data_IF_948942576301
#
_entry.id   IF_948942576301
#
_cell.length_a   1.000
_cell.length_b   1.000
_cell.length_c   1.000
_cell.angle_alpha   90.00
_cell.angle_beta   90.00
_cell.angle_gamma   90.00
#
_symmetry.space_group_name_H-M   'P 1'
#
loop_
_entity.id
_entity.type
_entity.pdbx_description
1 polymer ?
#
# COMPACT_ATOMS: atom_id res chain seq x y z
N UNK A 1 10.21 -36.42 16.98
CA UNK A 1 9.77 -35.00 16.77
C UNK A 1 9.95 -34.14 17.95
N UNK A 2 10.67 -33.08 17.32
CA UNK A 2 10.85 -31.86 17.90
C UNK A 2 9.60 -31.27 18.49
N UNK A 3 8.97 -31.28 19.51
CA UNK A 3 7.42 -30.60 19.49
C UNK A 3 7.61 -29.43 20.32
N UNK A 4 8.68 -28.24 20.20
CA UNK A 4 8.84 -27.14 20.56
C UNK A 4 8.55 -26.15 19.47
N UNK A 5 7.39 -25.46 20.54
CA UNK A 5 6.34 -24.56 19.50
C UNK A 5 7.34 -23.51 19.48
N UNK A 6 7.91 -23.00 17.95
CA UNK A 6 8.77 -21.85 17.41
C UNK A 6 7.56 -21.18 17.73
N UNK A 7 8.77 -20.31 19.01
CA UNK A 7 8.88 -18.89 19.98
C UNK A 7 8.71 -17.76 18.26
N UNK A 8 7.72 -17.37 18.07
CA UNK A 8 7.27 -16.44 17.54
C UNK A 8 7.70 -15.27 18.22
N UNK A 9 8.31 -14.69 17.55
CA UNK A 9 9.06 -13.33 18.13
C UNK A 9 10.13 -13.43 19.10
N UNK A 10 11.41 -14.40 18.63
CA UNK A 10 12.86 -14.45 19.79
C UNK A 10 13.38 -13.72 20.05
N UNK A 11 14.12 -12.74 20.79
CA UNK A 11 14.88 -11.77 21.08
C UNK A 11 15.83 -11.37 19.85
N UNK A 12 16.64 -12.72 19.26
CA UNK A 12 16.92 -12.59 17.43
C UNK A 12 16.11 -11.83 17.27
N UNK A 13 14.84 -12.03 16.99
CA UNK A 13 14.17 -11.95 15.69
C UNK A 13 13.76 -10.29 16.47
N UNK A 14 13.26 -9.87 17.64
CA UNK A 14 13.43 -8.39 17.96
C UNK A 14 14.53 -7.16 17.67
N UNK A 15 15.22 -7.78 18.07
CA UNK A 15 16.57 -7.52 17.68
C UNK A 15 17.30 -6.98 15.81
N UNK A 16 16.74 -8.11 15.54
CA UNK A 16 17.15 -8.02 13.88
C UNK A 16 15.90 -7.07 13.42
N UNK A 17 14.44 -6.74 13.95
CA UNK A 17 13.18 -6.01 13.21
C UNK A 17 14.16 -4.89 13.42
N UNK A 18 14.19 -4.13 15.11
CA UNK A 18 14.75 -3.23 15.85
C UNK A 18 16.24 -2.44 14.84
N UNK A 19 17.15 -3.57 14.34
CA UNK A 19 18.10 -2.86 13.85
C UNK A 19 17.90 -2.47 12.04
N UNK A 20 16.76 -3.40 11.76
CA UNK A 20 16.66 -3.49 10.03
C UNK A 20 16.21 -1.39 10.16
N UNK A 21 14.64 -1.06 10.84
CA UNK A 21 14.57 -0.37 11.41
C UNK A 21 14.87 1.08 11.52
N UNK A 22 16.12 0.79 12.30
CA UNK A 22 16.95 1.91 13.15
C UNK A 22 18.21 2.24 11.73
N UNK A 23 18.38 1.01 10.45
CA UNK A 23 19.19 1.27 9.81
C UNK A 23 18.33 1.82 8.09
N UNK A 24 16.87 1.84 8.39
CA UNK A 24 16.06 2.77 7.35
C UNK A 24 16.19 4.03 7.80
N UNK A 25 15.78 4.43 8.98
CA UNK A 25 15.72 5.44 9.45
C UNK A 25 16.91 6.53 9.48
N UNK A 26 18.10 5.62 9.61
CA UNK A 26 19.57 5.97 9.08
C UNK A 26 19.92 6.17 7.65
N UNK A 27 18.85 6.13 6.59
CA UNK A 27 18.69 6.43 5.40
C UNK A 27 19.51 5.02 4.81
N UNK A 28 19.43 4.18 5.19
CA UNK A 28 20.08 2.86 4.85
C UNK A 28 19.24 2.22 3.86
N UNK A 29 19.07 1.47 2.68
CA UNK A 29 18.05 0.57 1.62
C UNK A 29 18.15 -0.96 2.75
N UNK A 30 17.53 -1.55 3.23
CA UNK A 30 17.58 -3.33 3.94
C UNK A 30 18.24 -3.92 2.26
N UNK A 31 16.81 -3.67 1.87
CA UNK A 31 16.73 -4.21 0.07
C UNK A 31 15.94 -3.53 -0.47
N UNK A 32 15.45 -3.93 -2.18
CA UNK A 32 14.79 -3.40 -3.14
C UNK A 32 14.24 -4.47 -3.85
N UNK A 33 12.96 -4.22 -4.65
CA UNK A 33 12.15 -5.06 -5.35
C UNK A 33 12.66 -5.38 -6.75
N UNK A 34 13.07 -6.77 -6.68
CA UNK A 34 13.82 -7.04 -8.25
C UNK A 34 12.74 -7.37 -9.19
N UNK A 35 11.48 -7.37 -8.44
CA UNK A 35 10.61 -7.32 -9.49
C UNK A 35 9.38 -5.93 -9.59
N UNK A 36 10.55 -4.93 -9.64
CA UNK A 36 9.25 -3.70 -9.55
C UNK A 36 10.58 -3.19 -10.98
N UNK A 37 8.80 -2.84 -11.57
CA UNK A 37 8.86 -2.26 -13.12
C UNK A 37 9.02 -1.34 -13.48
N UNK A 38 9.87 -1.01 -14.34
CA UNK A 38 10.50 0.28 -14.91
C UNK A 38 9.16 1.33 -15.31
N UNK A 39 9.04 2.90 -15.19
CA UNK A 39 8.40 3.56 -15.27
C UNK A 39 7.07 3.97 -14.48
N UNK A 40 7.15 2.22 -13.67
CA UNK A 40 5.64 2.66 -12.28
C UNK A 40 6.00 3.10 -11.36
N UNK A 41 4.73 3.81 -11.46
CA UNK A 41 4.79 4.37 -10.08
C UNK A 41 3.27 3.59 -9.57
N UNK A 42 3.93 3.54 -8.10
CA UNK A 42 2.36 3.12 -6.96
C UNK A 42 2.31 3.83 -5.94
N UNK A 43 1.04 4.27 -5.99
CA UNK A 43 0.96 5.59 -5.33
C UNK A 43 -0.75 4.98 -3.98
N UNK A 44 -0.09 4.90 -3.08
CA UNK A 44 -1.00 4.27 -1.93
C UNK A 44 -2.13 5.62 -1.64
N UNK A 45 -3.50 5.84 -1.60
CA UNK A 45 -3.93 6.34 -1.17
C UNK A 45 -4.52 6.88 0.04
N UNK A 46 -4.33 7.49 0.83
CA UNK A 46 -4.59 7.38 2.80
C UNK A 46 -5.55 8.50 3.13
N UNK A 47 -6.84 8.15 3.68
CA UNK A 47 -7.70 9.02 4.25
C UNK A 47 -7.43 9.47 5.43
N UNK A 48 -7.39 10.18 6.30
CA UNK A 48 -7.41 10.52 7.78
C UNK A 48 -8.61 11.13 8.40
N UNK A 49 -9.29 11.20 8.63
CA UNK A 49 -10.52 12.10 9.69
C UNK A 49 -9.24 13.09 10.70
N UNK A 50 -9.74 14.00 11.22
CA UNK A 50 -9.34 15.26 11.49
C UNK A 50 -9.73 14.32 13.23
N UNK A 51 -11.24 14.25 13.47
CA UNK A 51 -11.64 14.54 14.61
C UNK A 51 -12.62 13.19 14.55
N UNK A 52 -12.84 11.94 15.54
CA UNK A 52 -14.18 10.96 15.41
C UNK A 52 -14.93 11.63 16.20
N UNK A 53 -14.76 12.52 17.02
CA UNK A 53 -15.76 12.54 17.98
C UNK A 53 -16.60 13.65 17.56
N UNK A 54 -15.79 14.68 16.94
CA UNK A 54 -17.17 16.13 16.93
C UNK A 54 -17.66 15.58 15.11
N UNK A 55 -18.86 16.20 14.57
CA UNK A 55 -19.81 16.26 13.49
C UNK A 55 -18.64 16.44 12.49
N UNK A 56 -17.46 16.91 12.45
CA UNK A 56 -16.63 17.52 11.48
C UNK A 56 -16.22 16.76 10.12
N UNK A 57 -17.38 17.30 8.87
CA UNK A 57 -16.40 16.60 8.06
C UNK A 57 -14.85 16.13 7.21
N UNK A 58 -14.21 17.07 7.86
CA UNK A 58 -12.53 17.39 8.16
C UNK A 58 -11.88 16.30 7.81
N UNK A 59 -11.11 16.16 7.18
CA UNK A 59 -10.40 14.97 6.52
C UNK A 59 -8.97 15.38 5.92
N UNK A 60 -7.93 14.67 6.11
CA UNK A 60 -6.93 14.67 5.48
C UNK A 60 -6.88 13.52 4.01
N UNK A 61 -6.58 13.91 3.11
CA UNK A 61 -5.66 12.85 1.90
C UNK A 61 -4.44 13.06 1.80
N UNK A 62 -3.36 12.23 2.26
CA UNK A 62 -2.33 11.79 1.73
C UNK A 62 -2.18 10.75 1.22
N UNK A 63 -0.64 10.85 0.04
CA UNK A 63 -0.68 9.93 -1.30
C UNK A 63 1.01 9.12 -0.63
N UNK A 64 1.21 7.87 -0.66
CA UNK A 64 2.07 7.17 -0.51
C UNK A 64 2.95 6.58 -1.92
N UNK A 65 3.86 7.33 -2.28
CA UNK A 65 4.60 7.13 -3.35
C UNK A 65 5.92 6.13 -3.10
N UNK A 66 5.56 4.85 -3.67
CA UNK A 66 6.60 3.84 -3.60
C UNK A 66 7.58 3.59 -5.67
N UNK A 67 9.06 3.48 -5.11
CA UNK A 67 9.55 3.38 -6.49
C UNK A 67 10.06 2.39 -6.55
N UNK A 68 11.04 2.31 -7.69
CA UNK A 68 11.32 0.83 -7.77
C UNK A 68 13.04 0.60 -7.00
N UNK A 69 13.25 1.32 -6.67
CA UNK A 69 14.67 1.76 -5.70
C UNK A 69 14.66 1.36 -4.28
N UNK A 70 12.91 0.74 -4.15
CA UNK A 70 12.53 0.50 -2.84
C UNK A 70 12.04 1.73 -1.69
N UNK A 71 12.47 3.08 -2.01
CA UNK A 71 12.35 3.87 -1.41
C UNK A 71 10.58 4.71 -1.12
N UNK A 72 10.23 5.16 -0.33
CA UNK A 72 8.80 5.86 -0.26
C UNK A 72 9.08 7.33 0.14
N UNK A 73 7.95 7.97 -0.50
CA UNK A 73 7.73 9.54 -0.19
C UNK A 73 6.50 9.61 0.45
N UNK A 74 5.82 10.49 0.75
CA UNK A 74 4.83 10.30 1.50
C UNK A 74 4.32 12.21 1.53
N UNK A 75 3.46 12.27 0.64
CA UNK A 75 3.14 13.92 0.47
C UNK A 75 1.46 14.55 0.66
N UNK A 76 1.65 15.26 1.25
CA UNK A 76 0.21 15.60 2.30
C UNK A 76 -0.67 16.32 1.76
N UNK A 77 -1.91 16.07 1.21
CA UNK A 77 -2.80 16.57 0.58
C UNK A 77 -3.88 17.49 1.61
N UNK A 78 -4.39 18.55 0.79
CA UNK A 78 -5.06 19.75 1.87
C UNK A 78 -6.02 18.93 3.00
N UNK A 79 -6.41 19.15 4.43
CA UNK A 79 -7.17 19.34 4.78
C UNK A 79 -9.04 19.99 4.13
N UNK A 80 -9.61 19.26 4.19
CA UNK A 80 -11.14 19.94 3.44
C UNK A 80 -12.26 18.79 4.24
N UNK A 81 -13.10 19.14 3.73
CA UNK A 81 -14.66 18.51 4.06
C UNK A 81 -14.88 17.54 3.08
N UNK A 82 -13.88 16.54 3.33
CA UNK A 82 -13.90 14.96 2.32
C UNK A 82 -14.46 13.94 2.85
N UNK A 83 -15.16 14.07 4.40
CA UNK A 83 -15.69 13.42 4.87
C UNK A 83 -17.29 13.84 4.64
N UNK A 84 -17.85 12.77 4.45
CA UNK A 84 -19.38 12.56 4.31
C UNK A 84 -20.00 12.06 5.30
N UNK A 85 -20.35 12.44 6.43
CA UNK A 85 -21.15 12.21 7.00
C UNK A 85 -22.26 11.23 6.77
N UNK A 86 -23.80 11.63 6.07
CA UNK A 86 -24.34 10.42 5.42
C UNK A 86 -23.74 9.00 4.87
N UNK A 87 -23.37 9.26 3.59
CA UNK A 87 -22.49 8.10 3.22
C UNK A 87 -21.29 7.26 4.14
N UNK A 88 -20.70 7.93 5.08
CA UNK A 88 -19.87 7.24 5.64
C UNK A 88 -18.68 7.52 4.59
N UNK A 89 -18.42 7.80 3.48
CA UNK A 89 -17.35 7.82 2.89
C UNK A 89 -16.36 9.09 2.73
N UNK A 90 -14.89 8.95 2.07
CA UNK A 90 -14.07 9.63 2.58
C UNK A 90 -14.05 10.07 0.56
N UNK A 91 -13.77 11.00 0.19
CA UNK A 91 -13.53 11.15 -1.15
C UNK A 91 -12.85 13.16 -1.18
N UNK A 92 -11.75 12.65 -2.21
CA UNK A 92 -11.63 14.04 -2.46
C UNK A 92 -12.52 15.04 -3.61
N UNK A 93 -12.29 15.83 -3.73
CA UNK A 93 -13.35 16.49 -5.21
C UNK A 93 -12.07 16.61 -6.07
N UNK A 94 -12.68 17.15 -7.48
CA UNK A 94 -11.63 16.68 -8.88
C UNK A 94 -10.35 18.07 -8.70
N UNK A 95 -10.31 19.05 -8.05
CA UNK A 95 -9.01 19.63 -8.09
C UNK A 95 -8.28 19.42 -7.06
N UNK A 96 -8.66 18.78 -5.93
CA UNK A 96 -7.61 18.85 -4.41
C UNK A 96 -7.06 16.86 -5.39
N UNK A 97 -7.81 16.19 -6.05
CA UNK A 97 -7.18 14.73 -6.47
C UNK A 97 -6.64 15.26 -7.62
N UNK A 98 -6.37 16.05 -8.25
CA UNK A 98 -5.94 16.49 -9.50
C UNK A 98 -4.45 17.24 -8.69
N UNK A 99 -4.15 18.26 -7.86
CA UNK A 99 -3.57 18.53 -7.48
C UNK A 99 -2.34 17.55 -6.29
N UNK A 100 -3.30 17.05 -5.65
CA UNK A 100 -2.37 15.74 -5.02
C UNK A 100 -1.69 14.76 -5.83
N UNK A 101 -1.91 14.29 -6.70
CA UNK A 101 -1.46 13.82 -7.99
C UNK A 101 -0.13 14.45 -8.93
N UNK A 102 -0.40 15.62 -8.95
CA UNK A 102 0.50 16.58 -9.88
C UNK A 102 1.86 16.60 -8.94
N UNK A 103 1.55 17.11 -7.59
CA UNK A 103 2.87 16.75 -6.69
C UNK A 103 3.61 15.42 -6.81
N UNK A 104 2.88 14.54 -6.38
CA UNK A 104 3.33 13.08 -6.75
C UNK A 104 3.94 13.13 -7.74
N UNK A 105 3.45 13.38 -8.94
CA UNK A 105 4.45 13.13 -10.16
C UNK A 105 5.74 13.66 -10.38
N UNK A 106 5.76 15.75 -9.97
CA UNK A 106 6.60 16.06 -9.60
C UNK A 106 7.41 15.82 -9.17
N UNK A 107 7.30 14.82 -7.68
CA UNK A 107 8.21 14.27 -6.50
C UNK A 107 8.89 13.09 -7.59
N UNK A 108 8.44 12.54 -8.20
CA UNK A 108 8.45 11.37 -9.22
C UNK A 108 9.70 12.09 -10.14
N UNK A 109 9.29 12.42 -10.98
CA UNK A 109 10.54 13.47 -11.89
C UNK A 109 11.82 13.69 -11.24
N UNK A 110 11.78 14.40 -10.03
CA UNK A 110 12.75 15.11 -9.35
C UNK A 110 13.83 13.62 -8.59
N UNK A 111 12.92 12.61 -8.26
CA UNK A 111 13.52 11.52 -7.26
C UNK A 111 14.43 10.41 -8.63
N UNK A 112 13.87 10.13 -10.01
CA UNK A 112 13.94 9.27 -10.84
C UNK A 112 14.61 9.74 -11.95
N UNK A 113 14.11 11.00 -12.59
CA UNK A 113 13.96 11.02 -13.57
C UNK A 113 14.07 10.41 -15.10
N UNK A 114 13.41 9.09 -14.68
CA UNK A 114 13.00 8.40 -15.91
C UNK A 114 11.81 8.95 -16.36
N UNK A 115 11.33 8.15 -17.62
CA UNK A 115 9.90 8.16 -17.81
C UNK A 115 9.13 7.33 -17.77
N UNK A 116 8.16 8.47 -16.70
CA UNK A 116 6.89 7.52 -16.58
C UNK A 116 6.26 6.98 -17.30
N UNK A 117 5.79 5.65 -17.14
CA UNK A 117 4.51 4.87 -18.38
C UNK A 117 3.47 4.52 -17.41
N UNK A 118 3.31 4.39 -16.59
CA UNK A 118 2.08 3.82 -15.55
C UNK A 118 2.25 4.37 -14.09
N UNK A 119 0.92 4.80 -13.84
CA UNK A 119 0.41 5.00 -12.61
C UNK A 119 0.04 4.21 -12.13
N UNK A 120 -0.55 3.46 -10.88
CA UNK A 120 -1.27 2.63 -10.29
C UNK A 120 -2.05 3.35 -8.89
N UNK A 121 -2.78 3.96 -8.78
CA UNK A 121 -3.36 4.43 -7.24
C UNK A 121 -4.54 3.29 -6.84
N UNK A 122 -3.40 2.47 -5.45
CA UNK A 122 -3.93 1.58 -4.45
C UNK A 122 -5.05 2.17 -3.42
N UNK A 123 -6.57 1.88 -3.41
CA UNK A 123 -6.91 2.38 -2.37
C UNK A 123 -7.58 1.01 -1.73
N UNK A 124 -8.07 1.39 -0.09
CA UNK A 124 -8.56 0.84 0.70
C UNK A 124 -10.22 0.82 0.64
N UNK A 125 -10.59 1.67 0.07
CA UNK A 125 -12.08 2.24 -0.19
C UNK A 125 -12.18 2.39 -1.46
N UNK A 126 -13.73 2.53 -1.82
CA UNK A 126 -14.06 2.80 -3.38
C UNK A 126 -13.75 4.30 -4.02
N UNK A 127 -12.90 4.22 -5.09
CA UNK A 127 -12.99 5.51 -5.37
C UNK A 127 -13.79 5.88 -6.43
N UNK A 128 -13.93 7.48 -6.33
CA UNK A 128 -15.34 7.97 -7.17
C UNK A 128 -15.19 8.14 -8.50
N UNK A 129 -15.82 8.93 -9.38
CA UNK A 129 -16.10 9.38 -10.56
C UNK A 129 -15.39 10.51 -11.16
N UNK A 130 -15.67 11.47 -9.73
CA UNK A 130 -14.99 12.89 -9.91
C UNK A 130 -13.33 12.59 -9.31
N UNK A 131 -12.92 11.92 -8.00
CA UNK A 131 -11.41 12.08 -7.60
C UNK A 131 -11.17 11.43 -8.96
N UNK A 132 -11.49 10.33 -9.84
CA UNK A 132 -10.47 9.64 -10.71
C UNK A 132 -10.97 11.23 -11.96
N UNK A 133 -11.35 11.66 -12.02
CA UNK A 133 -11.23 12.54 -13.11
C UNK A 133 -9.89 13.72 -12.97
N UNK A 134 -10.16 13.88 -11.75
CA UNK A 134 -9.04 14.86 -10.72
C UNK A 134 -7.89 14.31 -11.47
N UNK A 135 -7.37 13.31 -11.02
CA UNK A 135 -6.67 12.14 -10.92
C UNK A 135 -5.98 12.41 -12.40
N UNK A 136 -7.12 11.66 -13.40
CA UNK A 136 -6.51 11.69 -15.31
C UNK A 136 -6.52 12.77 -15.28
N UNK A 137 -6.62 13.86 -14.87
CA UNK A 137 -6.11 15.58 -15.52
C UNK A 137 -5.00 15.46 -15.03
N UNK A 138 -4.46 14.93 -14.01
CA UNK A 138 -3.04 15.31 -13.55
C UNK A 138 -1.80 14.54 -13.98
N UNK A 139 -2.48 13.51 -15.12
CA UNK A 139 -1.40 12.57 -15.71
C UNK A 139 -1.14 12.79 -16.89
N UNK A 140 0.45 13.11 -17.32
CA UNK A 140 0.72 13.45 -18.96
C UNK A 140 0.19 12.33 -19.90
N UNK A 141 -0.06 12.76 -21.26
CA UNK A 141 -0.84 11.93 -22.26
C UNK A 141 0.64 10.27 -22.08
N UNK A 142 -0.12 10.08 -22.51
CA UNK A 142 0.50 8.43 -22.77
C UNK A 142 1.11 7.82 -21.66
N UNK A 143 0.74 8.52 -20.63
CA UNK A 143 0.86 7.18 -19.24
C UNK A 143 -0.41 7.11 -19.14
N UNK A 144 -0.40 5.61 -18.52
CA UNK A 144 -1.86 4.92 -18.28
C UNK A 144 -1.67 4.80 -16.55
N UNK A 145 -3.17 5.78 -16.43
CA UNK A 145 -3.52 5.70 -15.08
C UNK A 145 -4.47 4.31 -14.77
N UNK A 146 -4.07 3.93 -13.61
CA UNK A 146 -5.25 2.96 -13.19
C UNK A 146 -5.75 2.47 -11.68
N UNK A 147 -6.87 2.80 -11.31
CA UNK A 147 -7.31 2.79 -9.68
C UNK A 147 -7.65 1.41 -9.23
N UNK A 148 -6.82 0.75 -8.77
CA UNK A 148 -7.69 -0.53 -7.59
C UNK A 148 -7.67 -0.55 -6.16
N UNK A 149 -8.71 -1.07 -6.72
CA UNK A 149 -9.08 -1.23 -4.57
C UNK A 149 -8.37 -2.82 -4.44
N UNK A 150 -7.53 -2.80 -3.17
CA UNK A 150 -7.20 -3.87 -2.54
C UNK A 150 -7.29 -3.62 -0.59
N UNK A 151 -8.42 -4.62 -0.75
CA UNK A 151 -9.02 -5.31 0.26
C UNK A 151 -9.00 -6.64 1.06
N UNK A 152 -8.82 -6.92 2.39
CA UNK A 152 -8.54 -8.31 2.98
C UNK A 152 -10.08 -8.83 2.77
N UNK A 153 -10.46 -10.00 2.14
CA UNK A 153 -11.67 -9.92 2.32
C UNK A 153 -11.35 -11.61 2.97
N UNK A 154 -12.83 -12.02 3.82
CA UNK A 154 -12.66 -13.22 5.05
C UNK A 154 -13.94 -13.88 4.72
N UNK A 155 -14.72 -13.92 3.73
CA UNK A 155 -15.95 -14.43 3.18
C UNK A 155 -15.83 -15.72 2.89
N UNK A 156 -14.62 -16.43 2.25
CA UNK A 156 -14.23 -17.47 1.96
C UNK A 156 -12.58 -17.71 2.67
N UNK A 157 -12.30 -19.14 2.50
CA UNK A 157 -11.14 -19.74 2.71
C UNK A 157 -10.94 -20.76 1.77
N UNK A 158 -9.33 -20.96 1.38
CA UNK A 158 -9.49 -21.43 0.53
C UNK A 158 -8.31 -22.38 1.56
N UNK A 159 -8.81 -23.76 1.34
CA UNK A 159 -7.86 -25.32 2.14
C UNK A 159 -7.40 -26.10 1.00
N UNK A 160 -6.16 -26.66 1.42
CA UNK A 160 -5.62 -28.03 0.81
C UNK A 160 -5.48 -28.89 1.38
N UNK A 161 -4.89 -30.31 0.92
CA UNK A 161 -5.00 -31.36 1.70
C UNK A 161 -3.22 -31.07 2.52
N UNK A 162 -2.69 -31.86 3.14
CA UNK A 162 -1.92 -31.75 4.21
C UNK A 162 -1.71 -30.45 5.57
N UNK A 163 -0.46 -30.38 6.52
CA UNK A 163 -0.19 -29.77 7.15
C UNK A 163 -0.29 -27.98 7.26
N UNK A 164 -0.13 -27.81 5.97
CA UNK A 164 0.31 -26.02 5.71
C UNK A 164 -1.13 -25.55 5.11
N UNK A 165 -1.20 -24.29 5.17
CA UNK A 165 -1.82 -23.36 3.86
C UNK A 165 -1.65 -23.69 2.66
N UNK A 166 -2.66 -22.98 1.99
CA UNK A 166 -2.20 -22.93 0.40
C UNK A 166 -0.58 -22.01 0.38
N UNK A 167 0.22 -22.38 -1.15
CA UNK A 167 1.10 -21.03 -1.12
C UNK A 167 1.24 -19.82 -0.86
N UNK A 168 1.69 -18.81 -0.36
CA UNK A 168 2.29 -17.66 -1.07
C UNK A 168 2.03 -17.22 -2.06
N UNK A 169 1.31 -16.40 -2.96
CA UNK A 169 1.16 -16.09 -4.21
C UNK A 169 0.04 -16.88 -4.70
N UNK A 170 -0.30 -17.27 -4.09
CA UNK A 170 -1.97 -17.95 -4.93
C UNK A 170 -2.72 -17.22 -5.48
N UNK A 171 -3.31 -17.58 -6.71
CA UNK A 171 -4.18 -16.24 -7.32
C UNK A 171 -5.26 -17.12 -8.04
N UNK A 172 -6.80 -16.48 -7.32
CA UNK A 172 -7.42 -16.79 -7.85
C UNK A 172 -8.05 -15.67 -9.18
N UNK A 173 -7.97 -15.79 -10.31
CA UNK A 173 -8.69 -14.65 -10.84
C UNK A 173 -10.47 -14.81 -11.50
N UNK A 174 -11.23 -14.10 -11.07
CA UNK A 174 -12.43 -14.45 -11.13
C UNK A 174 -12.82 -14.15 -12.76
N UNK A 175 -12.26 -12.53 -13.22
CA UNK A 175 -12.30 -12.33 -15.01
C UNK A 175 -11.19 -11.36 -15.14
N UNK A 176 -11.24 -10.63 -15.53
CA UNK A 176 -10.19 -10.02 -16.21
C UNK A 176 -10.10 -8.15 -15.08
N UNK A 177 -11.03 -7.95 -14.48
CA UNK A 177 -10.70 -6.69 -13.64
C UNK A 177 -11.05 -7.10 -11.96
N UNK A 178 -10.98 -8.50 -11.26
CA UNK A 178 -11.86 -8.95 -10.19
C UNK A 178 -10.30 -10.16 -9.76
N UNK A 179 -9.63 -10.04 -9.03
CA UNK A 179 -9.25 -11.39 -8.49
C UNK A 179 -8.87 -11.52 -6.65
N UNK A 180 -8.48 -12.10 -6.34
CA UNK A 180 -7.98 -12.70 -4.91
C UNK A 180 -7.01 -13.51 -5.10
N UNK A 181 -5.91 -12.45 -4.06
CA UNK A 181 -4.52 -13.18 -3.54
C UNK A 181 -4.18 -13.54 -2.49
N UNK A 182 -3.69 -14.65 -2.19
CA UNK A 182 -3.17 -14.42 -0.86
C UNK A 182 -2.28 -14.35 -0.80
N UNK A 183 -1.88 -13.31 -0.11
CA UNK A 183 0.04 -12.81 0.43
C UNK A 183 0.37 -13.21 1.51
N UNK A 184 -0.19 -14.18 2.09
CA UNK A 184 0.20 -15.16 2.95
C UNK A 184 -0.17 -16.25 3.13
N UNK A 185 0.90 -17.29 3.52
CA UNK A 185 -0.03 -18.56 3.16
C UNK A 185 1.85 -19.33 3.42
N UNK A 186 1.70 -20.87 3.04
CA UNK A 186 2.72 -21.78 3.32
C UNK A 186 4.15 -21.00 2.14
N UNK A 187 5.16 -20.63 2.70
CA UNK A 187 6.45 -20.55 2.18
C UNK A 187 7.34 -21.02 2.36
N UNK A 188 7.16 -21.73 1.21
CA UNK A 188 8.17 -23.04 0.45
C UNK A 188 10.11 -22.86 0.68
N UNK A 189 10.61 -21.46 0.76
CA UNK A 189 11.82 -20.87 1.05
C UNK A 189 12.03 -21.17 2.82
N UNK A 190 11.05 -20.71 3.28
CA UNK A 190 11.05 -21.21 4.98
C UNK A 190 10.42 -22.71 5.38
N UNK A 191 10.09 -23.44 4.54
CA UNK A 191 9.27 -24.28 4.69
C UNK A 191 8.19 -24.41 5.89
N UNK A 192 7.86 -23.44 6.19
CA UNK A 192 6.62 -23.06 6.93
C UNK A 192 5.73 -22.17 6.53
N UNK A 193 4.57 -21.93 7.29
CA UNK A 193 3.92 -20.56 7.17
C UNK A 193 4.10 -20.05 8.99
N UNK A 194 4.10 -18.41 9.07
CA UNK A 194 4.65 -18.11 10.20
C UNK A 194 3.24 -17.22 10.43
N UNK A 195 1.64 -17.38 9.94
CA UNK A 195 0.59 -16.64 10.07
C UNK A 195 -0.16 -17.42 11.12
N UNK A 196 -1.12 -16.63 12.03
CA UNK A 196 -1.83 -17.60 12.16
C UNK A 196 -3.42 -17.92 11.92
N UNK A 197 -3.75 -18.86 12.17
CA UNK A 197 -5.32 -19.30 11.09
C UNK A 197 -4.85 -19.71 9.64
N UNK A 198 -5.98 -19.73 8.94
CA UNK A 198 -5.81 -20.24 7.74
C UNK A 198 -6.10 -18.81 6.95
N UNK A 199 -5.22 -18.06 6.31
CA UNK A 199 -5.09 -17.35 5.32
C UNK A 199 -6.07 -16.97 4.57
N UNK A 200 -6.27 -15.27 4.56
CA UNK A 200 -7.41 -14.92 3.78
C UNK A 200 -6.86 -14.24 2.82
N UNK A 201 -7.20 -13.97 1.59
CA UNK A 201 -7.42 -13.07 0.32
C UNK A 201 -6.88 -11.87 0.83
N UNK A 202 -6.39 -10.91 -0.24
CA UNK A 202 -6.54 -9.77 -0.49
C UNK A 202 -7.18 -10.04 -2.11
N UNK A 203 -8.90 -9.06 -1.78
CA UNK A 203 -9.63 -8.83 -3.06
C UNK A 203 -9.11 -7.88 -3.55
N UNK A 204 -8.70 -8.18 -4.87
CA UNK A 204 -8.28 -6.67 -5.98
C UNK A 204 -9.22 -6.57 -7.00
N UNK A 205 -9.70 -5.36 -7.06
CA UNK A 205 -10.99 -5.26 -8.03
C UNK A 205 -9.76 -3.86 -8.88
N UNK A 206 -10.07 -4.01 -10.18
CA UNK A 206 -9.36 -2.96 -11.22
C UNK A 206 -10.87 -2.02 -10.78
N UNK A 207 -10.86 -0.37 -10.70
CA UNK A 207 -12.15 -0.24 -10.55
C UNK A 207 -12.03 0.88 -11.67
N UNK A 208 -10.52 1.82 -12.29
CA UNK A 208 -10.82 2.42 -13.16
C UNK A 208 -9.67 1.53 -14.08
N UNK A 209 -9.19 2.55 -15.14
CA UNK A 209 -8.43 2.29 -16.42
C UNK A 209 -8.39 0.85 -16.93
N UNK A 210 -7.48 0.64 -17.39
CA UNK A 210 -6.92 -1.25 -18.34
C UNK A 210 -5.84 -1.29 -17.50
N UNK A 211 -5.75 -2.25 -17.10
CA UNK A 211 -4.60 -3.67 -17.16
C UNK A 211 -4.90 -5.06 -16.79
N UNK A 212 -3.46 -5.79 -16.83
CA UNK A 212 -3.99 -6.96 -16.78
C UNK A 212 -3.75 -7.63 -14.87
N UNK A 213 -4.83 -7.69 -14.38
CA UNK A 213 -5.33 -8.16 -13.20
C UNK A 213 -3.90 -9.53 -12.84
N UNK A 214 -3.24 -9.98 -13.10
CA UNK A 214 -2.49 -11.37 -13.20
C UNK A 214 -1.06 -10.15 -12.87
N UNK A 215 -0.71 -9.37 -13.96
CA UNK A 215 -0.11 -8.10 -13.56
C UNK A 215 0.11 -7.83 -12.38
N UNK A 216 -0.92 -7.12 -11.93
CA UNK A 216 -1.29 -6.31 -10.81
C UNK A 216 -1.00 -7.08 -10.05
N UNK A 217 -1.84 -7.96 -9.57
CA UNK A 217 -2.00 -9.16 -8.61
C UNK A 217 0.03 -9.50 -7.93
N UNK A 218 0.78 -9.72 -8.98
CA UNK A 218 2.16 -10.00 -9.12
C UNK A 218 2.72 -8.75 -8.68
N UNK A 219 2.48 -7.41 -8.86
CA UNK A 219 2.98 -6.37 -8.68
C UNK A 219 2.72 -6.14 -6.80
N UNK A 220 1.10 -6.22 -6.75
CA UNK A 220 0.28 -6.48 -5.34
C UNK A 220 1.94 -7.31 -4.28
N UNK A 221 1.97 -8.18 -4.93
CA UNK A 221 2.91 -9.43 -4.29
C UNK A 221 3.79 -8.85 -3.82
N UNK A 222 4.45 -8.05 -4.95
CA UNK A 222 6.11 -7.84 -4.81
C UNK A 222 5.68 -6.83 -3.51
N UNK A 223 4.97 -6.04 -3.41
CA UNK A 223 5.00 -4.10 -3.09
C UNK A 223 4.45 -5.31 -1.15
N UNK A 224 4.22 -6.17 -1.18
CA UNK A 224 4.24 -6.96 0.44
C UNK A 224 5.45 -7.12 1.23
N UNK A 225 6.82 -7.13 0.22
CA UNK A 225 7.96 -7.03 0.65
C UNK A 225 8.50 -5.76 1.01
N UNK A 226 8.22 -4.80 0.60
CA UNK A 226 8.86 -3.43 0.97
C UNK A 226 8.38 -3.10 2.17
N UNK A 227 8.97 -3.80 3.18
CA UNK A 227 8.61 -3.06 4.87
C UNK A 227 9.47 -2.92 5.51
N UNK A 228 10.24 -1.82 6.12
CA UNK A 228 11.38 -1.48 6.53
C UNK A 228 11.26 -1.53 7.77
N UNK A 229 10.06 -1.87 8.72
CA UNK A 229 9.84 -1.85 10.20
C UNK A 229 9.90 -3.50 10.67
N UNK A 230 10.19 -4.23 9.84
CA UNK A 230 10.42 -5.68 10.20
C UNK A 230 11.17 -6.53 9.44
N UNK A 231 12.10 -7.31 9.63
CA UNK A 231 12.74 -8.33 8.73
C UNK A 231 12.15 -9.69 7.86
N UNK A 232 10.43 -9.41 8.15
CA UNK A 232 10.23 -10.59 7.42
C UNK A 232 10.18 -10.72 6.23
N UNK A 233 9.95 -12.17 6.02
CA UNK A 233 10.06 -11.94 4.23
C UNK A 233 9.02 -11.58 2.99
N UNK A 234 7.70 -11.15 3.93
CA UNK A 234 6.53 -10.26 3.42
C UNK A 234 5.35 -10.05 4.49
N UNK A 235 4.60 -8.75 4.56
CA UNK A 235 3.84 -8.40 5.45
C UNK A 235 2.07 -8.92 4.84
N UNK A 236 1.40 -9.10 5.16
CA UNK A 236 -0.20 -9.17 4.42
C UNK A 236 -0.28 -8.68 3.53
N UNK A 237 -0.32 -7.48 4.12
CA UNK A 237 -0.56 -6.35 3.06
C UNK A 237 0.35 -5.64 1.93
N UNK A 238 0.12 -4.99 0.68
CA UNK A 238 1.29 -4.14 0.37
C UNK A 238 1.77 -2.88 1.13
N UNK A 239 2.78 -2.41 0.94
CA UNK A 239 3.14 -1.72 1.48
C UNK A 239 2.44 -0.15 1.12
N UNK A 240 1.71 0.34 0.18
CA UNK A 240 0.31 1.63 -0.06
C UNK A 240 -0.71 0.93 0.33
N UNK A 241 -1.12 0.31 1.02
CA UNK A 241 -2.28 -0.05 1.91
C UNK A 241 -2.10 0.20 3.54
N UNK A 242 -0.98 -0.92 3.69
CA UNK A 242 -0.50 -1.49 5.31
C UNK A 242 -0.42 -0.20 6.22
N UNK A 243 0.63 0.66 5.79
CA UNK A 243 0.83 2.05 6.80
C UNK A 243 0.11 2.75 6.38
N UNK A 244 -1.58 2.82 5.58
CA UNK A 244 -2.07 4.13 5.43
C UNK A 244 -2.34 4.70 7.12
N UNK A 245 -2.89 3.87 8.02
CA UNK A 245 -3.05 4.33 9.22
C UNK A 245 -2.06 4.94 9.79
N UNK A 246 -1.02 4.72 10.17
CA UNK A 246 0.36 5.39 11.04
C UNK A 246 0.64 6.48 10.17
N UNK A 247 0.44 6.36 8.58
CA UNK A 247 1.12 8.25 8.33
C UNK A 247 -0.34 9.09 8.56
N UNK A 248 -1.72 8.80 8.19
CA UNK A 248 -2.18 9.55 8.63
C UNK A 248 -2.57 10.18 9.82
N UNK A 249 -1.99 8.68 11.08
CA UNK A 249 -2.16 9.33 11.96
C UNK A 249 -0.84 10.81 12.50
N UNK A 250 0.53 10.24 11.76
CA UNK A 250 1.48 11.00 12.44
C UNK A 250 1.38 12.54 11.57
N UNK A 251 0.39 12.45 10.37
CA UNK A 251 0.36 13.68 9.69
C UNK A 251 -0.95 15.04 10.40
N UNK A 252 -1.63 13.80 11.11
CA UNK A 252 -2.95 14.66 11.74
C UNK A 252 -2.27 15.15 12.94
N UNK A 253 -1.72 14.26 13.46
CA UNK A 253 -1.31 14.67 15.25
C UNK A 253 0.09 15.49 14.95
N UNK A 254 0.54 16.04 14.09
CA UNK A 254 1.24 16.99 13.67
C UNK A 254 1.31 18.46 12.93
N UNK A 255 0.14 18.89 13.49
CA UNK A 255 -0.72 19.79 12.38
C UNK A 255 0.16 21.28 12.21
N UNK A 256 1.08 21.86 13.22
CA UNK A 256 2.05 22.73 12.91
C UNK A 256 3.16 22.80 12.60
N UNK A 257 3.96 21.41 12.28
CA UNK A 257 4.90 21.03 11.63
C UNK A 257 4.58 21.74 9.53
N UNK A 258 5.14 23.11 9.70
CA UNK A 258 4.93 23.49 8.43
C UNK A 258 5.73 23.17 7.33
N UNK A 259 6.51 22.27 7.17
CA UNK A 259 7.50 21.48 6.30
C UNK A 259 7.60 19.88 7.13
N UNK A 260 6.66 19.18 6.48
CA UNK A 260 6.50 17.59 7.14
C UNK A 260 7.45 17.40 6.00
N UNK A 261 8.50 16.54 6.48
CA UNK A 261 9.85 15.86 5.41
C UNK A 261 8.74 14.45 4.89
N UNK A 262 8.89 14.69 3.71
CA UNK A 262 8.24 14.01 2.65
C UNK A 262 8.83 12.37 2.61
N UNK A 263 10.00 11.63 3.18
CA UNK A 263 10.48 11.28 3.43
C UNK A 263 9.96 9.66 4.03
N UNK A 264 9.38 8.78 3.57
CA UNK A 264 8.65 7.59 4.21
C UNK A 264 8.89 6.85 5.34
N UNK A 265 10.58 7.24 5.60
CA UNK A 265 11.33 7.06 6.80
C UNK A 265 11.01 7.45 7.88
N UNK A 266 10.34 8.59 8.22
CA UNK A 266 10.14 9.75 8.81
C UNK A 266 8.53 9.28 9.11
N UNK A 267 7.66 8.58 8.75
CA UNK A 267 6.32 7.98 8.97
C UNK A 267 6.18 6.73 9.59
N UNK A 268 7.48 6.04 9.23
CA UNK A 268 7.47 4.03 9.47
C UNK A 268 8.43 3.69 10.98
#
# INVERSE_FOLDING_TARGET
MDTTPKRANTLSDRVWNIATAVYYKAQGKPWRLATARPGVCYVGLVYHRKDYTTESSTACCAAQMFLDTGDGVVIRGNFGPWYSPQSKQLHLNQEEAKDLLTRVLETYRELHGQTLSEVFLHYRSRINDEEYRGFASAVPQGVKLVAIQIRVDGDFKLFREGRYPIPRGTLLKLNNETAYLWTNGYKPKLKTYDGAETPKPLRIDISYGQADIVQVAKDILGLTKLNYNNAKLANTQPVTIEFSEDVGEILVDNPKTANPKTQFRFYI
#
